data_IF_251698899513
#
_entry.id   IF_251698899513
#
_cell.length_a   1.000
_cell.length_b   1.000
_cell.length_c   1.000
_cell.angle_alpha   90.00
_cell.angle_beta   90.00
_cell.angle_gamma   90.00
#
_symmetry.space_group_name_H-M   'P 1'
#
loop_
_entity.id
_entity.type
_entity.pdbx_description
1 polymer ?
#
# COMPACT_ATOMS: atom_id res chain seq x y z
N UNK A 1 -56.91 -46.67 -47.22
CA UNK A 1 -55.69 -47.02 -47.39
C UNK A 1 -54.73 -45.56 -47.44
N UNK A 2 -53.86 -46.29 -46.30
CA UNK A 2 -53.07 -44.76 -46.13
C UNK A 2 -51.60 -45.52 -45.92
N UNK A 3 -51.02 -45.26 -46.70
CA UNK A 3 -49.37 -45.85 -46.63
C UNK A 3 -48.58 -46.10 -45.32
N UNK A 4 -47.94 -46.65 -44.86
CA UNK A 4 -47.09 -46.53 -44.14
C UNK A 4 -45.26 -46.25 -44.07
N UNK A 5 -45.06 -45.06 -43.84
CA UNK A 5 -43.40 -44.94 -43.72
C UNK A 5 -42.83 -45.48 -42.88
N UNK A 6 -41.79 -46.17 -43.04
CA UNK A 6 -40.78 -46.71 -42.42
C UNK A 6 -39.66 -45.63 -42.18
N UNK A 7 -39.16 -45.43 -40.94
CA UNK A 7 -38.12 -44.95 -40.14
C UNK A 7 -37.46 -45.71 -40.14
N UNK A 8 -36.29 -45.08 -41.19
CA UNK A 8 -34.83 -45.91 -41.03
C UNK A 8 -33.92 -45.28 -39.97
N UNK A 9 -33.96 -45.95 -38.69
CA UNK A 9 -32.96 -45.10 -37.76
C UNK A 9 -31.02 -45.39 -38.26
N UNK A 10 -30.77 -43.92 -38.18
CA UNK A 10 -29.36 -43.98 -38.35
C UNK A 10 -28.59 -43.45 -37.61
N UNK A 11 -27.41 -44.31 -36.92
CA UNK A 11 -27.11 -44.83 -35.81
C UNK A 11 -25.80 -43.85 -35.83
N UNK A 12 -25.37 -43.02 -35.59
CA UNK A 12 -24.13 -41.86 -35.91
C UNK A 12 -23.19 -42.63 -34.70
N UNK A 13 -22.23 -43.15 -34.68
CA UNK A 13 -21.35 -43.73 -33.88
C UNK A 13 -20.57 -42.05 -33.79
N UNK A 14 -20.79 -41.58 -32.57
CA UNK A 14 -19.97 -40.48 -32.21
C UNK A 14 -18.60 -40.96 -31.61
N UNK A 15 -17.53 -40.45 -32.58
CA UNK A 15 -16.17 -41.07 -32.23
C UNK A 15 -15.74 -39.98 -30.92
N UNK A 16 -15.54 -40.38 -29.66
CA UNK A 16 -15.15 -39.90 -28.60
C UNK A 16 -13.24 -39.53 -28.86
N UNK A 17 -12.52 -38.72 -29.52
CA UNK A 17 -11.47 -38.25 -29.50
C UNK A 17 -11.32 -37.86 -27.95
N UNK A 18 -10.25 -38.11 -27.25
CA UNK A 18 -10.01 -37.79 -25.67
C UNK A 18 -8.73 -36.64 -26.27
N UNK A 19 -9.78 -35.33 -26.05
CA UNK A 19 -8.77 -33.81 -25.80
C UNK A 19 -7.36 -33.87 -24.90
N UNK A 20 -6.30 -35.20 -25.47
CA UNK A 20 -5.35 -34.79 -24.59
C UNK A 20 -4.71 -32.66 -24.54
N UNK A 21 -5.24 -32.54 -23.64
CA UNK A 21 -4.87 -31.34 -23.04
C UNK A 21 -3.32 -31.12 -22.84
N UNK A 22 -2.69 -30.66 -23.80
CA UNK A 22 -1.18 -30.45 -23.74
C UNK A 22 -1.11 -29.50 -21.90
N UNK A 23 -0.63 -30.41 -21.72
CA UNK A 23 -0.01 -30.08 -20.02
C UNK A 23 1.07 -29.31 -20.77
N UNK A 24 0.85 -28.05 -20.51
CA UNK A 24 1.95 -27.06 -20.53
C UNK A 24 2.56 -27.28 -19.86
N UNK A 25 4.42 -27.31 -19.96
CA UNK A 25 5.30 -27.72 -19.48
C UNK A 25 5.22 -26.78 -18.13
N UNK A 26 5.39 -27.38 -16.83
CA UNK A 26 5.43 -26.36 -15.89
C UNK A 26 6.35 -25.74 -15.62
N UNK A 27 7.09 -24.63 -15.15
CA UNK A 27 7.77 -23.78 -14.99
C UNK A 27 8.74 -24.38 -14.17
N UNK A 28 10.39 -24.55 -14.94
CA UNK A 28 11.61 -25.79 -13.53
C UNK A 28 11.27 -24.59 -12.82
N UNK A 29 11.97 -25.57 -11.56
CA UNK A 29 11.94 -25.05 -10.38
C UNK A 29 12.83 -23.74 -10.58
N UNK A 30 13.03 -22.88 -9.52
CA UNK A 30 13.76 -21.38 -9.97
C UNK A 30 14.33 -21.69 -7.79
N UNK A 31 16.02 -21.98 -7.87
CA UNK A 31 16.34 -22.29 -6.77
C UNK A 31 17.58 -20.65 -6.28
N UNK A 32 17.19 -19.84 -5.70
CA UNK A 32 17.94 -19.04 -5.21
C UNK A 32 19.17 -19.07 -3.77
N UNK A 33 20.60 -19.19 -3.77
CA UNK A 33 21.27 -19.43 -3.46
C UNK A 33 21.94 -18.70 -2.58
N UNK A 34 22.98 -18.89 -1.58
CA UNK A 34 24.34 -18.22 -0.57
C UNK A 34 23.33 -16.92 -0.68
N UNK A 35 21.95 -16.27 -0.79
CA UNK A 35 21.68 -14.87 -0.48
C UNK A 35 21.54 -14.57 1.17
N UNK A 36 22.02 -13.18 1.42
CA UNK A 36 21.29 -12.92 2.76
C UNK A 36 19.66 -12.67 2.57
N UNK A 37 18.68 -13.14 3.37
CA UNK A 37 17.24 -13.07 3.48
C UNK A 37 16.76 -12.27 4.48
N UNK A 38 15.80 -11.10 4.19
CA UNK A 38 15.06 -10.62 5.34
C UNK A 38 13.53 -10.52 4.54
N UNK A 39 13.20 -11.46 5.49
CA UNK A 39 11.78 -12.56 4.69
C UNK A 39 10.59 -11.43 5.54
N UNK A 40 10.83 -9.95 5.83
CA UNK A 40 9.67 -9.47 5.87
C UNK A 40 8.71 -9.68 7.31
N UNK A 41 8.95 -10.51 7.96
CA UNK A 41 8.66 -10.40 9.47
C UNK A 41 8.76 -9.84 10.81
N UNK A 42 10.12 -9.24 10.13
CA UNK A 42 11.05 -8.38 11.45
C UNK A 42 11.75 -9.35 12.39
N UNK A 43 11.99 -10.29 11.90
CA UNK A 43 12.78 -11.04 12.69
C UNK A 43 13.72 -10.87 11.99
N UNK A 44 14.88 -11.74 13.01
CA UNK A 44 16.58 -11.54 12.09
C UNK A 44 17.00 -12.09 11.12
N UNK A 45 18.18 -11.30 9.89
CA UNK A 45 17.94 -12.05 8.91
C UNK A 45 18.45 -13.47 8.46
N UNK A 46 18.44 -14.12 7.83
CA UNK A 46 19.15 -15.64 7.28
C UNK A 46 20.43 -14.47 6.48
N UNK A 47 21.74 -14.72 7.06
CA UNK A 47 23.00 -14.27 6.16
C UNK A 47 23.21 -15.26 5.04
N UNK A 48 23.36 -16.64 4.81
CA UNK A 48 23.50 -17.23 3.84
C UNK A 48 22.46 -18.30 3.48
N UNK A 49 21.30 -17.56 3.19
CA UNK A 49 19.95 -18.35 2.64
C UNK A 49 20.14 -19.14 1.76
N UNK A 50 18.89 -19.92 1.48
CA UNK A 50 18.03 -20.78 0.18
C UNK A 50 16.71 -20.08 -0.04
N UNK A 51 16.24 -19.80 -1.18
CA UNK A 51 15.21 -20.00 -1.70
C UNK A 51 14.40 -20.37 -2.59
N UNK A 52 13.83 -21.55 -2.53
CA UNK A 52 12.96 -22.22 -3.69
C UNK A 52 11.83 -22.23 -4.29
N UNK A 53 11.73 -22.25 -5.40
CA UNK A 53 10.30 -21.32 -6.46
C UNK A 53 9.82 -22.57 -7.01
N UNK A 54 8.48 -23.13 -6.78
CA UNK A 54 8.17 -23.74 -7.54
C UNK A 54 6.44 -23.60 -7.71
N UNK A 55 6.14 -23.57 -9.15
CA UNK A 55 4.57 -23.14 -9.48
C UNK A 55 4.47 -21.89 -8.73
N UNK A 56 5.40 -20.62 -9.53
CA UNK A 56 5.03 -19.54 -8.56
C UNK A 56 4.54 -18.93 -7.08
N UNK A 57 5.28 -20.40 -6.65
CA UNK A 57 5.46 -20.28 -4.96
C UNK A 57 6.31 -20.17 -4.50
N UNK A 58 6.69 -19.78 -3.07
CA UNK A 58 7.70 -20.07 -2.23
C UNK A 58 7.38 -21.64 -1.61
N UNK A 59 8.78 -22.82 -1.95
CA UNK A 59 8.96 -24.23 -1.43
C UNK A 59 9.24 -24.20 -0.27
N UNK A 60 10.53 -23.23 -0.43
CA UNK A 60 10.79 -23.40 0.80
C UNK A 60 12.24 -22.30 0.88
N UNK A 61 11.88 -21.62 1.90
CA UNK A 61 12.98 -20.74 2.51
C UNK A 61 13.84 -20.92 3.87
N UNK A 62 14.97 -20.64 3.96
CA UNK A 62 16.10 -20.66 5.23
C UNK A 62 17.35 -21.03 4.67
N UNK A 63 18.04 -21.34 6.03
CA UNK A 63 19.37 -21.32 5.48
C UNK A 63 19.81 -22.76 5.04
N UNK A 64 19.12 -23.91 4.99
CA UNK A 64 19.14 -25.37 4.39
C UNK A 64 17.76 -25.67 4.02
N UNK A 65 17.09 -24.95 2.98
CA UNK A 65 15.86 -24.95 2.57
C UNK A 65 15.57 -26.13 1.85
N UNK A 66 15.84 -27.38 2.20
CA UNK A 66 15.92 -28.58 1.43
C UNK A 66 16.56 -29.17 0.48
N UNK A 67 16.08 -30.17 0.26
CA UNK A 67 17.17 -30.47 -1.34
C UNK A 67 16.85 -29.44 -2.71
N UNK A 68 17.44 -29.76 -3.59
CA UNK A 68 17.37 -28.79 -4.83
C UNK A 68 16.64 -29.58 -5.84
N UNK A 69 15.84 -29.48 -5.84
CA UNK A 69 14.48 -30.13 -6.78
C UNK A 69 15.16 -30.64 -8.44
N UNK A 70 15.18 -31.46 -8.73
CA UNK A 70 15.63 -31.88 -10.22
C UNK A 70 15.24 -31.05 -11.27
N UNK A 71 16.02 -30.55 -12.14
CA UNK A 71 15.91 -29.93 -13.32
C UNK A 71 15.75 -28.47 -12.91
N UNK A 72 16.24 -28.00 -11.55
CA UNK A 72 16.02 -26.78 -11.35
C UNK A 72 16.93 -25.67 -11.80
N UNK A 73 16.58 -24.20 -12.05
CA UNK A 73 17.82 -23.56 -12.59
C UNK A 73 18.14 -22.96 -11.66
N UNK A 74 19.32 -22.64 -11.07
CA UNK A 74 19.76 -22.40 -9.87
C UNK A 74 20.65 -20.90 -10.10
N UNK A 75 20.65 -20.07 -9.23
CA UNK A 75 21.13 -18.78 -9.52
C UNK A 75 22.23 -18.51 -8.30
N UNK A 76 23.43 -18.40 -7.98
CA UNK A 76 24.24 -18.12 -7.30
C UNK A 76 23.65 -16.36 -6.81
N UNK A 77 23.66 -16.04 -5.35
CA UNK A 77 23.22 -14.45 -5.17
C UNK A 77 24.45 -14.19 -3.82
N UNK A 78 25.57 -14.74 -4.17
CA UNK A 78 26.36 -14.63 -2.86
C UNK A 78 26.89 -12.48 -3.02
N UNK A 79 26.81 -12.29 -1.88
CA UNK A 79 26.88 -11.02 -1.90
C UNK A 79 25.63 -10.01 -1.99
N UNK A 80 24.36 -10.65 -2.26
CA UNK A 80 23.25 -9.71 -2.37
C UNK A 80 22.09 -10.04 -1.16
N UNK A 81 21.09 -8.99 -1.16
CA UNK A 81 20.08 -9.51 -0.23
C UNK A 81 19.01 -9.79 -0.64
N UNK A 82 18.04 -10.30 -0.59
CA UNK A 82 16.81 -10.90 -0.96
C UNK A 82 16.12 -10.19 -0.17
N UNK A 83 14.81 -9.37 -0.44
CA UNK A 83 13.60 -8.89 0.47
C UNK A 83 11.91 -9.35 -0.28
N UNK A 84 11.20 -9.60 0.64
CA UNK A 84 9.87 -9.64 0.00
C UNK A 84 9.75 -8.52 -1.44
N UNK A 85 8.98 -8.74 -2.27
CA UNK A 85 8.27 -7.62 -2.88
C UNK A 85 7.68 -6.73 -2.15
N UNK A 86 7.77 -5.62 -2.28
CA UNK A 86 7.64 -3.99 -1.71
C UNK A 86 5.63 -3.77 -2.17
N UNK A 87 5.13 -3.32 -1.38
CA UNK A 87 4.04 -3.29 -1.44
C UNK A 87 3.54 -1.86 -1.11
N UNK A 88 3.21 -1.00 -1.91
CA UNK A 88 3.31 0.58 -1.88
C UNK A 88 0.98 0.75 -1.46
N UNK A 89 1.17 1.11 0.16
CA UNK A 89 -0.46 1.05 0.99
C UNK A 89 -1.05 2.39 0.08
N UNK A 90 -0.12 3.55 -0.59
CA UNK A 90 -1.06 4.84 -1.10
C UNK A 90 -0.42 4.63 -2.20
N UNK A 91 -1.13 4.57 -3.08
CA UNK A 91 -0.37 5.02 -4.56
C UNK A 91 -1.67 5.08 -5.26
N UNK A 92 -1.70 6.56 -6.30
CA UNK A 92 -2.37 7.38 -7.01
C UNK A 92 -1.84 6.71 -8.24
N UNK A 93 -2.59 6.54 -8.81
CA UNK A 93 -2.55 5.73 -10.65
C UNK A 93 -2.42 7.00 -11.59
N UNK A 94 -3.28 7.85 -11.05
CA UNK A 94 -3.14 9.30 -11.71
C UNK A 94 -3.57 9.10 -12.90
N UNK A 95 -3.32 9.77 -14.15
CA UNK A 95 -3.83 9.45 -15.44
C UNK A 95 -3.00 8.84 -16.39
N UNK A 96 -1.85 8.02 -15.49
CA UNK A 96 -0.12 7.65 -15.62
C UNK A 96 -0.09 5.94 -15.50
N UNK A 97 -0.72 4.80 -16.25
CA UNK A 97 -0.70 3.94 -16.12
C UNK A 97 0.85 3.45 -16.59
N UNK A 98 1.76 3.64 -16.93
CA UNK A 98 3.31 3.06 -16.62
C UNK A 98 3.85 3.73 -15.57
N UNK A 99 3.45 4.69 -14.79
CA UNK A 99 3.75 4.84 -13.30
C UNK A 99 4.19 3.51 -12.58
N UNK A 100 2.83 2.97 -12.48
CA UNK A 100 2.59 1.61 -12.36
C UNK A 100 3.87 0.01 -12.50
N UNK A 101 4.14 0.86 -13.66
CA UNK A 101 4.90 -0.68 -14.14
C UNK A 101 6.72 0.25 -13.99
N UNK A 102 6.83 1.11 -13.91
CA UNK A 102 8.17 2.04 -13.33
C UNK A 102 8.11 1.62 -12.05
N UNK A 103 7.42 2.00 -11.29
CA UNK A 103 7.18 0.95 -9.82
C UNK A 103 7.59 -0.38 -9.61
N UNK A 104 6.58 -1.22 -10.70
CA UNK A 104 7.09 -2.46 -10.36
C UNK A 104 8.92 -2.83 -10.75
N UNK A 105 9.61 -2.34 -11.68
CA UNK A 105 10.58 -2.02 -11.60
C UNK A 105 11.92 -2.22 -10.91
N UNK A 106 10.84 -0.96 -9.76
CA UNK A 106 11.73 -0.03 -8.55
C UNK A 106 11.19 -1.26 -7.41
N UNK A 107 10.59 -2.67 -7.62
CA UNK A 107 10.39 -3.40 -6.59
C UNK A 107 9.16 -3.75 -6.07
N UNK A 108 7.95 -2.98 -6.35
CA UNK A 108 6.82 -2.73 -5.74
C UNK A 108 5.77 -3.95 -7.16
N UNK A 109 5.87 -4.96 -5.84
CA UNK A 109 5.27 -5.94 -6.68
C UNK A 109 3.55 -5.96 -6.58
N UNK A 110 3.27 -5.05 -5.69
CA UNK A 110 1.66 -4.70 -5.41
C UNK A 110 1.18 -3.26 -4.70
N UNK A 111 0.11 -2.99 -5.20
CA UNK A 111 -0.42 -1.00 -4.44
C UNK A 111 -1.42 -1.66 -4.03
N UNK A 112 -1.89 -0.63 -3.20
CA UNK A 112 -2.91 0.10 -3.15
C UNK A 112 -3.30 1.62 -3.59
N UNK A 113 -4.55 1.96 -4.38
CA UNK A 113 -4.82 3.23 -4.66
C UNK A 113 -6.16 3.45 -3.99
N UNK A 114 -6.02 4.68 -3.30
CA UNK A 114 -7.20 4.79 -1.59
C UNK A 114 -7.87 5.24 -2.39
N UNK A 115 -8.12 5.82 -3.30
CA UNK A 115 -9.29 6.69 -3.99
C UNK A 115 -9.36 6.80 -5.30
N UNK A 116 -9.59 6.25 -6.40
CA UNK A 116 -10.01 5.75 -7.73
C UNK A 116 -11.09 5.18 -8.03
N UNK A 117 -11.79 5.52 -9.23
CA UNK A 117 -12.76 4.89 -10.17
C UNK A 117 -12.15 3.41 -10.84
N UNK A 118 -12.59 2.95 -10.69
CA UNK A 118 -12.16 1.11 -11.26
C UNK A 118 -11.40 1.14 -12.70
N UNK A 119 -12.41 2.73 -13.66
CA UNK A 119 -12.50 2.77 -15.15
C UNK A 119 -10.95 3.04 -15.38
N UNK A 120 -9.82 4.07 -14.08
CA UNK A 120 -8.67 4.47 -14.19
C UNK A 120 -7.96 3.49 -14.15
N UNK A 121 -8.36 2.21 -14.16
CA UNK A 121 -7.05 0.70 -13.98
C UNK A 121 -6.90 0.01 -15.37
N UNK A 122 -8.37 0.24 -16.05
CA UNK A 122 -8.42 -0.72 -17.23
C UNK A 122 -6.94 -0.76 -18.20
N UNK A 123 -6.85 0.67 -18.51
CA UNK A 123 -5.41 0.50 -19.50
C UNK A 123 -4.15 0.21 -18.42
N UNK A 124 -3.87 0.40 -17.59
CA UNK A 124 -2.53 -0.34 -16.90
C UNK A 124 -3.10 -2.23 -16.59
N UNK A 125 -4.53 -2.49 -16.24
CA UNK A 125 -4.68 -3.99 -16.57
C UNK A 125 -4.58 -4.38 -18.09
N UNK A 126 -4.72 -3.41 -19.19
CA UNK A 126 -4.32 -4.05 -20.32
C UNK A 126 -3.03 -3.94 -20.91
N UNK A 127 -2.61 -3.37 -20.27
CA UNK A 127 -1.17 -3.23 -20.23
C UNK A 127 -0.11 -4.29 -19.63
N UNK A 128 -0.53 -4.88 -18.53
CA UNK A 128 -0.40 -5.54 -18.16
C UNK A 128 -0.31 -7.00 -18.67
N UNK A 129 -2.24 -6.88 -19.32
CA UNK A 129 -2.40 -8.19 -20.01
C UNK A 129 -1.23 -8.82 -21.17
N UNK A 130 -1.15 -7.14 -22.10
CA UNK A 130 -0.60 -7.24 -23.53
C UNK A 130 1.02 -7.22 -23.02
N UNK A 131 1.58 -7.34 -22.13
CA UNK A 131 2.85 -7.54 -21.80
C UNK A 131 3.07 -8.79 -21.14
N UNK A 132 2.19 -9.21 -21.52
CA UNK A 132 1.97 -11.00 -20.37
C UNK A 132 2.83 -10.67 -18.87
N UNK A 133 2.54 -9.58 -18.25
CA UNK A 133 3.01 -9.48 -16.65
C UNK A 133 2.47 -10.39 -15.58
N UNK A 134 2.91 -11.01 -14.74
CA UNK A 134 2.66 -11.90 -13.92
C UNK A 134 1.73 -10.54 -12.74
N UNK A 135 2.45 -9.13 -12.64
CA UNK A 135 1.90 -7.81 -11.61
C UNK A 135 1.90 -6.67 -12.27
N UNK A 136 1.98 -5.38 -11.87
CA UNK A 136 1.52 -5.30 -10.22
C UNK A 136 0.39 -6.27 -9.72
N UNK A 137 0.03 -6.12 -8.67
CA UNK A 137 -1.03 -6.54 -7.94
C UNK A 137 -2.05 -5.18 -7.67
N UNK A 138 -2.82 -5.05 -8.17
CA UNK A 138 -3.48 -4.18 -7.85
C UNK A 138 -4.68 -4.04 -6.81
N UNK A 139 -4.57 -3.35 -6.34
CA UNK A 139 -5.79 -3.15 -4.80
C UNK A 139 -6.30 -2.03 -5.02
N UNK A 140 -7.91 -1.86 -4.75
CA UNK A 140 -8.72 -0.45 -5.16
C UNK A 140 -9.46 0.05 -3.85
N UNK A 141 -9.62 0.90 -3.56
CA UNK A 141 -10.42 1.88 -2.33
C UNK A 141 -12.02 2.02 -2.86
N UNK A 142 -11.44 2.46 -4.44
CA UNK A 142 -13.15 2.77 -5.63
C UNK A 142 -12.81 4.35 -5.00
N UNK A 143 -13.82 4.98 -5.54
CA UNK A 143 -13.92 6.43 -4.99
C UNK A 143 -13.78 6.71 -3.53
N UNK A 144 -13.72 8.28 -3.04
CA UNK A 144 -13.60 8.63 -1.88
C UNK A 144 -14.82 8.58 -1.28
N UNK A 145 -15.62 8.35 -0.13
CA UNK A 145 -16.53 8.80 0.60
C UNK A 145 -16.63 9.90 1.43
N UNK A 146 -17.19 10.69 0.95
CA UNK A 146 -16.87 12.19 1.28
C UNK A 146 -18.34 13.00 1.85
N UNK A 147 -18.53 14.09 2.35
CA UNK A 147 -19.17 14.94 2.42
C UNK A 147 -19.25 16.13 1.40
N UNK A 148 -20.46 16.91 1.55
CA UNK A 148 -20.80 17.81 1.04
C UNK A 148 -19.54 18.80 0.76
N UNK A 149 -19.48 19.19 -0.48
CA UNK A 149 -18.38 20.01 -1.29
C UNK A 149 -17.05 19.02 -1.05
N UNK A 150 -16.87 18.16 -1.38
CA UNK A 150 -15.33 17.35 -1.70
C UNK A 150 -13.96 18.06 -2.33
N UNK A 151 -12.97 17.86 -1.15
CA UNK A 151 -11.48 18.49 -2.07
C UNK A 151 -11.63 18.42 -3.10
N UNK A 152 -11.56 17.01 -3.81
CA UNK A 152 -11.78 16.43 -5.07
C UNK A 152 -13.10 15.92 -5.63
N UNK A 153 -13.96 16.48 -6.35
CA UNK A 153 -15.18 16.02 -6.48
C UNK A 153 -14.90 14.82 -7.87
N UNK A 154 -14.27 15.03 -8.31
CA UNK A 154 -13.75 13.73 -9.71
C UNK A 154 -13.41 12.61 -9.28
N UNK A 155 -13.13 12.80 -7.49
CA UNK A 155 -12.63 11.02 -7.39
C UNK A 155 -13.43 10.54 -5.78
N UNK A 156 -14.45 11.40 -5.92
CA UNK A 156 -15.43 11.33 -4.50
C UNK A 156 -16.73 10.86 -5.00
N UNK A 157 -17.54 9.84 -4.36
CA UNK A 157 -18.60 9.83 -4.28
C UNK A 157 -19.19 10.80 -2.57
N UNK A 158 -20.58 11.53 -2.77
CA UNK A 158 -20.99 12.34 -1.74
C UNK A 158 -22.15 11.31 -0.69
N UNK A 159 -21.98 11.80 0.43
CA UNK A 159 -22.86 10.82 1.39
C UNK A 159 -23.30 12.24 2.24
N UNK A 160 -24.66 12.17 2.13
CA UNK A 160 -25.38 13.27 2.74
C UNK A 160 -26.09 12.70 3.94
N UNK A 161 -26.02 11.61 4.56
CA UNK A 161 -26.47 11.08 5.59
C UNK A 161 -25.64 9.81 6.00
N UNK A 162 -25.76 9.04 7.09
CA UNK A 162 -25.15 8.26 7.39
C UNK A 162 -25.59 6.71 6.62
N UNK A 163 -27.53 6.60 5.89
CA UNK A 163 -27.82 5.73 5.39
C UNK A 163 -27.44 5.68 3.88
N UNK A 164 -26.97 7.01 3.44
CA UNK A 164 -26.39 7.39 2.27
C UNK A 164 -25.05 6.47 1.72
N UNK A 165 -24.27 6.98 3.36
CA UNK A 165 -22.89 6.36 3.65
C UNK A 165 -23.50 5.27 3.55
N UNK A 166 -23.66 4.83 4.11
CA UNK A 166 -23.95 2.77 3.97
C UNK A 166 -24.14 2.21 2.59
N UNK A 167 -25.17 2.97 2.10
CA UNK A 167 -25.69 2.29 0.54
C UNK A 167 -24.22 2.40 -0.21
N UNK A 168 -23.24 3.65 -0.18
CA UNK A 168 -22.30 4.14 -0.98
C UNK A 168 -21.35 3.08 -0.38
N UNK A 169 -20.75 2.85 0.62
CA UNK A 169 -19.72 1.47 0.94
C UNK A 169 -20.32 0.15 0.76
N UNK A 170 -21.11 -0.05 1.02
CA UNK A 170 -21.89 -1.86 0.34
C UNK A 170 -21.56 -1.77 -1.41
N UNK A 171 -22.09 -0.51 -1.95
CA UNK A 171 -21.97 -0.68 -3.13
C UNK A 171 -20.25 -0.44 -3.76
N UNK A 172 -19.52 0.15 -3.41
CA UNK A 172 -17.87 0.22 -3.55
C UNK A 172 -17.42 -0.80 -3.37
N UNK A 173 -17.65 -1.88 -2.07
CA UNK A 173 -17.83 -3.08 -2.17
C UNK A 173 -18.25 -4.22 -3.48
N UNK A 174 -19.34 -4.62 -2.99
CA UNK A 174 -20.10 -5.21 -4.82
C UNK A 174 -19.20 -4.68 -5.88
N UNK A 175 -18.61 -3.44 -6.06
CA UNK A 175 -17.79 -3.25 -6.84
C UNK A 175 -16.52 -3.87 -7.10
N UNK A 176 -16.19 -4.60 -6.38
CA UNK A 176 -14.86 -4.52 -6.13
C UNK A 176 -13.50 -4.20 -5.35
N UNK A 177 -13.93 -3.26 -4.51
CA UNK A 177 -12.91 -2.62 -4.10
C UNK A 177 -13.03 -3.42 -2.60
N UNK A 178 -11.23 -3.47 -2.42
CA UNK A 178 -10.54 -4.32 -1.50
C UNK A 178 -10.19 -3.25 -0.44
N UNK A 179 -10.73 -2.02 -0.16
CA UNK A 179 -10.77 -1.39 0.81
C UNK A 179 -11.60 -0.41 1.26
N UNK A 180 -11.97 0.43 1.75
CA UNK A 180 -12.68 1.84 1.29
C UNK A 180 -11.86 3.04 2.55
N UNK A 181 -12.03 4.23 1.78
CA UNK A 181 -11.40 5.73 2.12
C UNK A 181 -12.60 6.28 2.59
N UNK A 182 -12.58 6.74 3.41
CA UNK A 182 -13.37 7.85 4.31
C UNK A 182 -12.45 9.01 4.05
N UNK A 183 -13.25 10.27 3.43
CA UNK A 183 -12.32 11.41 3.51
C UNK A 183 -12.96 12.56 4.54
N UNK A 184 -12.09 13.85 4.17
CA UNK A 184 -12.60 14.42 5.77
C UNK A 184 -13.60 15.66 5.96
N UNK A 185 -14.68 15.74 4.57
CA UNK A 185 -15.52 16.23 4.84
C UNK A 185 -16.86 15.00 5.59
N UNK A 186 -16.97 13.85 5.19
CA UNK A 186 -17.70 12.99 5.79
C UNK A 186 -17.92 13.37 7.15
N UNK A 187 -19.16 13.97 7.97
CA UNK A 187 -19.84 13.84 9.00
C UNK A 187 -19.69 12.54 9.81
N UNK A 188 -19.11 12.27 11.23
CA UNK A 188 -18.60 11.47 12.25
C UNK A 188 -19.25 10.85 12.23
N UNK A 189 -21.17 10.75 11.73
CA UNK A 189 -22.06 9.70 11.79
C UNK A 189 -22.06 8.51 10.16
N UNK A 190 -22.11 9.29 10.01
CA UNK A 190 -21.69 9.05 8.36
C UNK A 190 -20.37 7.77 8.63
N UNK A 191 -19.82 8.75 8.70
CA UNK A 191 -18.19 7.95 8.73
C UNK A 191 -18.24 6.86 9.28
N UNK A 192 -18.85 6.46 10.87
CA UNK A 192 -19.16 5.22 11.60
C UNK A 192 -20.24 4.08 11.15
N UNK A 193 -20.84 5.05 10.38
CA UNK A 193 -21.82 3.81 9.40
C UNK A 193 -20.94 3.49 7.99
N UNK A 194 -19.88 3.99 7.53
CA UNK A 194 -19.05 3.47 6.95
C UNK A 194 -18.13 1.88 7.51
N UNK A 195 -17.48 2.47 8.48
CA UNK A 195 -16.60 1.74 9.03
C UNK A 195 -17.79 -0.03 9.89
N UNK A 196 -18.72 0.55 10.20
CA UNK A 196 -19.71 -0.37 10.71
C UNK A 196 -19.83 -1.85 9.13
N UNK A 197 -20.03 -1.40 8.16
CA UNK A 197 -19.87 -1.77 6.38
C UNK A 197 -18.96 -2.46 6.82
N UNK A 198 -17.63 -1.58 6.44
CA UNK A 198 -15.98 -2.63 6.68
C UNK A 198 -16.12 -3.94 7.72
N UNK A 199 -16.43 -3.23 8.65
CA UNK A 199 -16.28 -4.46 9.42
C UNK A 199 -17.09 -5.20 9.16
N UNK A 200 -18.42 -5.65 8.92
CA UNK A 200 -19.56 -6.52 8.80
C UNK A 200 -19.15 -6.92 7.76
N UNK A 201 -18.35 -6.64 6.42
CA UNK A 201 -17.55 -7.21 5.46
C UNK A 201 -15.84 -8.11 5.16
N UNK A 202 -15.70 -7.65 6.68
CA UNK A 202 -14.14 -7.92 6.36
C UNK A 202 -13.05 -7.30 5.96
N UNK A 203 -13.63 -6.01 5.66
CA UNK A 203 -12.53 -4.59 3.78
C UNK A 203 -12.15 -3.99 5.00
N UNK A 204 -10.76 -3.80 4.76
CA UNK A 204 -9.89 -2.59 5.54
C UNK A 204 -10.72 -1.04 5.19
N UNK A 205 -10.68 -0.29 6.15
CA UNK A 205 -11.10 0.69 6.14
C UNK A 205 -10.27 2.00 6.67
N UNK A 206 -9.97 3.15 5.77
CA UNK A 206 -8.98 3.80 6.17
C UNK A 206 -9.59 5.31 5.84
N UNK A 207 -8.51 6.59 6.69
CA UNK A 207 -9.53 7.61 6.79
C UNK A 207 -8.11 8.80 6.24
N UNK A 208 -8.61 9.59 5.42
CA UNK A 208 -8.06 11.43 5.55
C UNK A 208 -8.78 11.97 6.29
N UNK A 209 -8.13 13.08 7.64
CA UNK A 209 -8.89 13.54 8.27
C UNK A 209 -8.26 15.00 8.27
N UNK A 210 -9.12 15.67 8.65
CA UNK A 210 -8.60 16.97 8.65
C UNK A 210 -9.83 17.88 9.74
N UNK A 211 -11.48 17.34 9.81
CA UNK A 211 -12.33 17.65 10.49
C UNK A 211 -12.63 17.49 11.88
N UNK A 212 -12.68 15.64 11.97
CA UNK A 212 -12.76 14.49 12.61
C UNK A 212 -11.81 14.61 13.39
N UNK A 213 -11.74 14.16 14.91
CA UNK A 213 -10.37 14.14 16.34
C UNK A 213 -10.62 12.83 15.30
N UNK A 214 -9.08 11.96 15.13
CA UNK A 214 -8.15 10.70 15.19
C UNK A 214 -9.07 10.05 16.29
N UNK A 215 -8.83 10.26 17.48
CA UNK A 215 -9.56 9.45 18.61
C UNK A 215 -10.49 9.17 18.43
N UNK A 216 -11.40 9.69 18.39
CA UNK A 216 -12.83 9.51 18.01
C UNK A 216 -13.28 8.18 16.97
N UNK A 217 -12.69 9.20 15.56
CA UNK A 217 -12.89 7.62 14.63
C UNK A 217 -12.20 6.11 15.07
N UNK A 218 -10.58 6.33 15.63
CA UNK A 218 -9.98 5.21 15.89
C UNK A 218 -10.48 4.46 16.99
N UNK A 219 -11.60 5.35 18.12
CA UNK A 219 -12.50 4.76 18.89
C UNK A 219 -13.40 3.84 18.15
N UNK A 220 -14.19 4.42 17.53
CA UNK A 220 -15.63 4.03 17.36
C UNK A 220 -15.45 3.00 15.69
N UNK A 221 -13.74 1.93 15.84
CA UNK A 221 -13.38 1.12 15.25
C UNK A 221 -12.84 1.32 13.97
N UNK A 222 -12.27 2.61 12.87
CA UNK A 222 -11.46 2.82 12.39
C UNK A 222 -10.59 1.95 12.04
N UNK A 223 -10.04 1.40 10.99
CA UNK A 223 -9.30 0.52 10.80
C UNK A 223 -7.56 1.29 10.61
N UNK A 224 -7.44 2.15 9.66
CA UNK A 224 -6.15 3.18 9.73
C UNK A 224 -6.92 4.26 9.37
N UNK A 225 -5.15 5.16 9.26
CA UNK A 225 -5.69 6.40 8.90
C UNK A 225 -4.64 6.74 7.80
N UNK A 226 -4.78 7.03 6.76
CA UNK A 226 -3.88 7.99 5.73
C UNK A 226 -3.52 9.41 5.95
N UNK A 227 -2.01 9.12 5.97
CA UNK A 227 -1.19 10.73 6.48
C UNK A 227 -0.87 10.57 7.73
N UNK A 228 -0.27 10.87 8.05
CA UNK A 228 0.52 11.24 9.27
C UNK A 228 -0.61 12.82 9.51
N UNK A 229 -0.54 13.72 8.81
CA UNK A 229 -1.30 14.65 9.03
C UNK A 229 -2.52 14.17 9.37
N UNK A 230 -3.56 13.56 9.46
CA UNK A 230 -4.39 12.95 9.73
C UNK A 230 -4.79 13.08 11.47
N UNK A 231 -3.56 12.60 12.18
CA UNK A 231 -3.24 13.00 13.79
C UNK A 231 -3.35 14.43 13.98
N UNK A 232 -3.67 15.30 12.71
CA UNK A 232 -2.85 16.96 14.04
C UNK A 232 -3.89 17.65 14.57
N UNK A 233 -5.26 17.45 14.19
CA UNK A 233 -6.31 18.17 15.14
C UNK A 233 -6.25 17.13 16.34
N UNK A 234 -5.89 15.93 16.42
CA UNK A 234 -5.81 15.34 18.12
C UNK A 234 -4.81 16.07 18.45
N UNK A 235 -3.95 16.22 18.53
CA UNK A 235 -3.01 17.00 18.97
C UNK A 235 -2.60 18.54 19.51
N UNK A 236 -3.19 19.14 19.07
CA UNK A 236 -3.85 20.83 20.05
C UNK A 236 -4.74 21.03 20.90
N UNK A 237 -4.93 21.53 21.55
CA UNK A 237 -5.93 22.44 22.36
C UNK A 237 -7.00 22.29 21.18
N UNK A 238 -8.42 22.41 21.92
CA UNK A 238 -9.96 22.25 21.20
C UNK A 238 -9.80 23.36 20.06
N UNK A 239 -9.71 24.52 20.86
CA UNK A 239 -9.81 25.70 20.59
C UNK A 239 -8.59 25.74 18.96
N UNK A 240 -7.87 25.64 19.40
CA UNK A 240 -7.03 25.47 18.06
C UNK A 240 -7.44 24.78 16.64
N UNK A 241 -7.40 23.38 17.20
CA UNK A 241 -8.60 22.53 15.92
C UNK A 241 -9.44 23.02 15.90
N UNK A 242 -10.52 23.91 16.21
CA UNK A 242 -11.67 24.43 15.79
C UNK A 242 -11.38 25.13 14.79
N UNK A 243 -10.58 26.45 15.29
CA UNK A 243 -9.66 27.79 14.42
C UNK A 243 -9.52 26.88 13.32
N UNK A 244 -8.54 25.72 13.21
CA UNK A 244 -8.23 25.40 11.95
C UNK A 244 -9.39 24.21 10.97
N UNK A 245 -10.25 23.59 11.78
CA UNK A 245 -11.45 23.29 11.24
C UNK A 245 -12.26 24.09 10.44
N UNK A 246 -12.82 25.33 10.72
CA UNK A 246 -13.36 26.31 10.17
C UNK A 246 -12.58 27.09 8.91
N UNK A 247 -11.20 27.30 9.26
CA UNK A 247 -10.66 27.46 8.05
C UNK A 247 -10.64 26.24 6.75
N UNK A 248 -10.79 25.37 7.10
CA UNK A 248 -10.55 24.14 6.01
C UNK A 248 -12.64 24.09 5.62
N UNK A 249 -12.92 24.64 6.35
CA UNK A 249 -14.68 24.42 6.42
C UNK A 249 -14.58 25.46 5.27
N UNK A 250 -14.24 26.63 5.21
CA UNK A 250 -14.50 28.06 4.86
C UNK A 250 -13.62 27.61 3.20
N UNK A 251 -12.49 27.48 3.40
CA UNK A 251 -11.80 26.62 2.42
C UNK A 251 -10.38 25.59 2.45
N UNK A 252 -10.89 24.19 1.15
CA UNK A 252 -10.25 23.15 1.31
C UNK A 252 -8.70 23.55 0.90
N UNK A 253 -8.34 24.41 0.53
CA UNK A 253 -6.82 24.78 0.91
C UNK A 253 -6.28 25.21 1.72
N UNK A 254 -6.51 25.44 2.84
CA UNK A 254 -6.43 26.30 4.07
C UNK A 254 -5.33 24.80 4.92
N UNK A 255 -5.91 23.74 4.27
CA UNK A 255 -5.37 22.95 5.28
C UNK A 255 -3.46 22.81 4.61
N UNK A 256 -3.32 22.70 3.69
CA UNK A 256 -2.03 23.16 3.28
C UNK A 256 -1.06 23.85 3.93
N UNK A 257 -1.11 24.86 4.33
CA UNK A 257 -0.37 25.41 5.37
C UNK A 257 -0.94 25.15 6.80
N UNK A 258 -2.21 24.73 6.46
CA UNK A 258 -2.51 24.78 8.16
C UNK A 258 -1.93 23.51 8.81
N UNK A 259 -1.82 22.26 8.54
CA UNK A 259 -1.20 21.14 8.98
C UNK A 259 -0.30 21.87 9.27
N UNK A 260 1.29 22.12 8.41
CA UNK A 260 2.41 22.41 9.37
C UNK A 260 2.16 23.60 10.37
N UNK A 261 1.12 24.89 10.43
CA UNK A 261 1.03 25.13 11.72
C UNK A 261 0.31 24.48 12.78
N UNK A 262 -0.52 23.56 12.90
CA UNK A 262 -0.83 22.51 13.59
C UNK A 262 0.50 21.79 14.50
N UNK A 263 1.29 21.17 13.61
CA UNK A 263 2.05 20.28 13.95
C UNK A 263 3.20 21.32 14.70
N UNK A 264 3.77 22.17 14.14
CA UNK A 264 4.55 23.26 14.22
C UNK A 264 4.43 23.64 15.85
N UNK A 265 2.71 23.93 16.60
CA UNK A 265 2.36 24.19 17.52
C UNK A 265 2.21 22.85 18.49
N UNK A 266 1.88 21.40 18.19
CA UNK A 266 1.69 20.56 18.49
C UNK A 266 2.67 19.95 19.68
N UNK A 267 2.08 19.66 21.20
CA UNK A 267 2.81 19.36 21.75
C UNK A 267 2.91 17.67 22.13
N UNK A 268 3.92 16.98 21.65
CA UNK A 268 4.26 15.65 21.48
C UNK A 268 4.49 14.90 22.64
N UNK A 269 4.33 15.58 24.08
CA UNK A 269 4.28 15.13 25.19
C UNK A 269 3.58 15.70 25.89
N UNK A 270 2.52 16.47 25.59
CA UNK A 270 1.15 17.17 26.20
C UNK A 270 0.20 16.10 26.52
N UNK A 271 -0.92 16.31 27.08
CA UNK A 271 -1.91 16.20 27.31
C UNK A 271 -2.79 15.36 26.04
N UNK A 272 -2.51 16.53 25.30
CA UNK A 272 -3.57 15.90 23.94
C UNK A 272 -2.81 15.10 23.20
N UNK A 273 -1.45 14.78 23.36
CA UNK A 273 -0.75 13.67 22.55
C UNK A 273 -0.66 12.56 23.34
N UNK A 274 -0.92 12.61 24.95
CA UNK A 274 -1.30 11.41 25.38
C UNK A 274 -2.51 10.86 25.78
N UNK A 275 -3.33 11.21 25.56
CA UNK A 275 -4.60 10.81 25.05
C UNK A 275 -4.67 10.17 23.99
N UNK A 276 -4.34 10.71 22.52
CA UNK A 276 -3.78 9.99 21.04
C UNK A 276 -2.94 8.79 21.49
N UNK A 277 -2.10 8.71 22.39
CA UNK A 277 -1.37 7.33 22.40
C UNK A 277 -1.57 6.66 23.02
N UNK A 278 -2.86 6.94 24.29
CA UNK A 278 -3.28 5.72 24.72
C UNK A 278 -4.62 5.16 23.84
N UNK A 279 -5.06 5.71 23.10
CA UNK A 279 -5.62 5.04 21.88
C UNK A 279 -5.19 4.02 20.91
N UNK A 280 -4.46 5.13 20.46
CA UNK A 280 -3.17 3.99 19.68
C UNK A 280 -3.17 2.86 20.19
N UNK A 281 -2.26 2.79 21.67
CA UNK A 281 -2.45 1.83 22.19
C UNK A 281 -2.98 0.73 21.96
N UNK A 282 -4.67 1.27 22.64
CA UNK A 282 -5.77 0.53 22.99
C UNK A 282 -6.08 -0.34 21.37
N UNK A 283 -6.15 0.22 20.49
CA UNK A 283 -6.80 0.15 19.32
C UNK A 283 -6.03 -0.53 18.28
N UNK A 284 -4.88 -0.03 18.37
CA UNK A 284 -3.41 -0.53 17.26
C UNK A 284 -4.11 0.07 15.90
N UNK A 285 -4.77 1.22 15.47
CA UNK A 285 -4.78 1.33 14.42
C UNK A 285 -3.79 1.13 13.05
N UNK A 286 -3.90 0.53 12.02
CA UNK A 286 -2.71 1.31 10.97
C UNK A 286 -2.56 2.42 10.78
N UNK A 287 -1.07 3.13 10.31
CA UNK A 287 -1.15 4.70 9.98
C UNK A 287 0.01 4.44 8.89
N UNK A 288 -0.57 4.89 7.69
CA UNK A 288 0.19 5.22 6.65
C UNK A 288 0.54 6.72 6.62
N UNK A 289 1.57 6.71 6.92
CA UNK A 289 2.21 8.35 7.24
C UNK A 289 2.52 9.06 6.25
N UNK A 290 2.95 8.54 5.01
CA UNK A 290 3.34 9.03 3.47
C UNK A 290 3.97 10.39 3.81
N UNK A 291 5.47 10.38 4.12
CA UNK A 291 6.06 11.47 4.91
C UNK A 291 6.45 12.45 3.71
N UNK A 292 6.85 11.24 2.13
CA UNK A 292 7.50 12.19 1.31
C UNK A 292 6.66 13.24 0.65
N UNK A 293 4.94 13.12 0.69
CA UNK A 293 4.30 14.01 0.34
C UNK A 293 4.39 15.37 1.21
N UNK A 294 4.72 15.08 2.50
CA UNK A 294 4.86 16.37 3.16
C UNK A 294 6.20 16.64 3.24
N UNK A 295 7.38 16.26 2.60
CA UNK A 295 8.42 16.80 2.72
C UNK A 295 8.97 18.11 2.62
N UNK A 296 9.36 18.49 3.48
CA UNK A 296 10.29 20.10 3.15
C UNK A 296 11.59 20.18 3.35
N UNK A 297 12.06 21.29 2.61
CA UNK A 297 13.52 21.18 2.48
C UNK A 297 13.98 22.85 2.81
N UNK A 298 14.38 23.12 3.50
CA UNK A 298 14.68 25.12 3.72
C UNK A 298 15.40 25.41 2.47
N UNK A 299 16.61 24.39 1.66
CA UNK A 299 17.12 24.64 0.33
C UNK A 299 16.24 25.12 -0.46
N UNK A 300 15.01 24.43 -0.75
CA UNK A 300 14.34 24.14 -1.26
C UNK A 300 12.74 24.12 -1.39
N UNK A 301 12.29 25.62 -0.45
CA UNK A 301 11.02 25.70 -0.30
C UNK A 301 9.74 26.11 -1.51
N UNK A 302 8.65 25.70 -1.81
CA UNK A 302 7.68 26.03 -2.02
C UNK A 302 7.57 27.59 -3.07
N UNK A 303 7.36 28.02 -4.50
CA UNK A 303 7.43 29.02 -4.56
C UNK A 303 6.21 29.92 -4.00
N UNK A 304 6.75 30.88 -3.59
CA UNK A 304 5.40 31.67 -3.28
C UNK A 304 5.75 31.75 -1.32
N UNK A 305 6.56 30.65 -0.65
CA UNK A 305 6.93 30.63 0.87
C UNK A 305 7.17 31.88 0.98
N UNK A 306 6.49 32.23 2.21
CA UNK A 306 6.57 33.75 3.06
C UNK A 306 7.61 33.41 3.98
N UNK A 307 8.35 34.01 4.38
CA UNK A 307 9.31 33.76 5.19
C UNK A 307 9.05 33.95 6.99
N UNK A 308 7.85 34.30 7.36
CA UNK A 308 7.34 32.99 8.05
C UNK A 308 6.70 32.31 8.14
N UNK A 309 6.39 31.49 7.35
CA UNK A 309 6.15 30.32 6.78
C UNK A 309 7.30 29.29 7.15
N UNK A 310 8.77 29.59 6.96
CA UNK A 310 9.97 28.95 6.87
C UNK A 310 9.90 28.08 7.59
N UNK A 311 10.16 28.84 9.27
CA UNK A 311 9.88 28.08 10.61
C UNK A 311 8.97 27.20 10.55
N UNK A 312 7.77 27.52 10.26
CA UNK A 312 6.06 26.73 10.29
C UNK A 312 6.81 25.50 9.66
N UNK A 313 7.30 25.46 8.30
CA UNK A 313 6.96 24.30 7.40
C UNK A 313 7.93 23.51 7.98
N UNK A 314 9.53 24.14 8.31
CA UNK A 314 10.53 23.17 8.67
C UNK A 314 9.96 22.46 10.16
N UNK A 315 9.41 22.94 11.44
CA UNK A 315 9.16 22.40 12.66
C UNK A 315 8.33 21.56 12.30
N UNK A 316 7.41 22.12 11.29
CA UNK A 316 5.52 21.02 11.54
C UNK A 316 6.28 19.74 10.75
N UNK A 317 7.00 19.69 9.53
CA UNK A 317 7.43 18.60 9.21
C UNK A 317 8.43 17.80 10.05
N UNK A 318 9.61 18.47 10.72
CA UNK A 318 10.22 18.04 11.82
C UNK A 318 9.16 16.93 12.91
N UNK A 319 7.91 17.60 13.46
CA UNK A 319 7.04 16.88 14.16
C UNK A 319 6.00 15.79 13.84
N UNK A 320 6.16 15.70 12.11
CA UNK A 320 5.53 14.90 11.84
C UNK A 320 5.96 13.88 11.61
N UNK A 321 7.52 13.63 11.49
CA UNK A 321 8.60 12.70 11.49
C UNK A 321 8.81 12.14 12.85
N UNK A 322 8.52 12.78 14.09
CA UNK A 322 8.53 12.66 15.47
C UNK A 322 7.50 11.71 15.87
N UNK A 323 6.02 12.15 15.17
CA UNK A 323 4.82 11.67 15.53
C UNK A 323 4.95 10.39 15.34
N UNK A 324 5.79 10.52 13.60
CA UNK A 324 5.40 9.06 13.49
C UNK A 324 5.78 7.82 13.50
N UNK A 325 7.86 8.19 14.08
CA UNK A 325 7.88 7.36 15.40
C UNK A 325 7.32 7.08 16.58
N UNK A 326 6.70 8.20 17.62
CA UNK A 326 5.68 7.77 18.93
C UNK A 326 4.76 7.61 18.11
N UNK A 327 3.64 7.47 17.37
CA UNK A 327 2.50 6.85 17.01
C UNK A 327 2.53 5.07 17.09
N UNK A 328 4.13 4.72 16.16
CA UNK A 328 4.42 3.43 16.58
C UNK A 328 4.85 2.73 17.65
N UNK A 329 5.54 3.50 18.33
CA UNK A 329 6.05 2.76 19.72
C UNK A 329 4.59 2.91 20.67
N UNK A 330 3.26 4.01 20.48
CA UNK A 330 2.19 3.87 20.84
C UNK A 330 1.62 3.01 20.73
N UNK A 331 1.69 1.88 19.57
CA UNK A 331 0.91 0.84 19.37
C UNK A 331 0.06 1.04 17.31
N UNK A 332 0.70 2.20 16.65
CA UNK A 332 0.00 2.11 15.77
C UNK A 332 0.96 1.26 14.20
N UNK A 333 0.17 0.65 13.82
CA UNK A 333 0.68 -0.22 12.74
C UNK A 333 0.98 0.42 11.54
N UNK A 334 2.62 0.93 11.50
CA UNK A 334 3.19 1.54 10.36
C UNK A 334 2.98 0.74 9.07
N UNK A 335 2.91 1.35 8.18
CA UNK A 335 3.03 0.85 6.93
C UNK A 335 3.61 2.07 6.05
N UNK A 336 4.41 1.36 4.95
CA UNK A 336 4.81 2.20 3.71
C UNK A 336 3.67 2.71 2.67
N UNK A 337 3.38 4.13 2.48
CA UNK A 337 2.83 4.56 1.56
C UNK A 337 3.38 5.30 0.40
N UNK A 338 4.15 5.53 -0.76
CA UNK A 338 4.32 6.41 -1.20
C UNK A 338 4.14 7.41 -1.74
N UNK A 339 2.51 7.53 -1.71
CA UNK A 339 1.97 8.62 -2.90
C UNK A 339 2.18 9.03 -3.88
N UNK A 340 2.59 8.27 -4.86
CA UNK A 340 3.18 8.38 -6.24
C UNK A 340 4.14 8.95 -6.77
N UNK A 341 3.22 10.45 -6.53
CA UNK A 341 4.38 12.05 -6.95
C UNK A 341 4.55 12.94 -5.55
N UNK A 342 6.34 12.61 -5.54
CA UNK A 342 6.27 13.34 -4.13
C UNK A 342 7.21 14.47 -4.32
N UNK A 343 7.84 15.71 -3.40
CA UNK A 343 8.50 16.88 -4.17
C UNK A 343 10.09 16.79 -4.17
N UNK A 344 10.48 15.26 -3.87
CA UNK A 344 11.87 15.19 -3.71
C UNK A 344 12.29 14.31 -4.05
N UNK A 345 11.67 13.03 -4.65
CA UNK A 345 11.72 12.14 -5.56
C UNK A 345 11.64 11.73 -6.88
N UNK A 346 12.19 11.43 -7.74
CA UNK A 346 12.50 11.07 -9.15
C UNK A 346 10.97 10.24 -9.45
N UNK A 347 9.84 10.27 -10.40
CA UNK A 347 9.01 9.72 -10.78
C UNK A 347 9.24 8.27 -10.25
N UNK A 348 8.08 7.70 -9.82
CA UNK A 348 8.15 6.30 -9.26
C UNK A 348 9.37 5.88 -8.18
N UNK A 349 9.72 6.61 -7.86
CA UNK A 349 10.91 6.63 -6.54
C UNK A 349 10.33 7.06 -5.16
N UNK A 350 9.19 7.56 -4.57
CA UNK A 350 8.67 8.11 -3.95
C UNK A 350 8.47 6.83 -2.81
N UNK A 351 7.90 5.50 -3.32
CA UNK A 351 8.11 4.75 -2.20
C UNK A 351 9.62 4.63 -1.27
N UNK A 352 10.95 4.57 -2.23
CA UNK A 352 12.11 4.58 -1.87
C UNK A 352 12.16 5.61 -0.61
N UNK A 353 11.64 6.78 -1.22
CA UNK A 353 12.36 7.82 -0.60
C UNK A 353 11.14 8.25 1.06
N UNK A 354 9.65 7.47 0.79
CA UNK A 354 9.42 6.95 1.93
C UNK A 354 9.76 6.07 2.88
N UNK A 355 10.59 5.01 2.16
CA UNK A 355 11.34 4.12 3.51
C UNK A 355 12.45 4.94 3.78
N UNK A 356 13.24 5.78 3.41
CA UNK A 356 14.23 6.55 3.38
C UNK A 356 13.90 7.57 4.69
N UNK A 357 12.84 8.25 4.79
CA UNK A 357 11.88 9.55 5.67
C UNK A 357 11.12 8.13 6.87
N UNK A 358 10.74 7.38 6.67
CA UNK A 358 10.88 6.28 8.05
C UNK A 358 11.80 5.74 8.75
N UNK A 359 13.33 5.85 8.16
CA UNK A 359 14.61 5.31 8.84
C UNK A 359 15.03 6.70 9.32
N UNK A 360 14.67 7.84 8.36
CA UNK A 360 15.29 9.45 9.28
C UNK A 360 14.05 9.79 10.20
N UNK A 361 12.97 9.23 10.71
CA UNK A 361 11.83 9.04 11.56
C UNK A 361 12.24 8.17 12.76
N UNK A 362 13.64 7.65 12.75
CA UNK A 362 13.35 6.91 14.04
C UNK A 362 13.15 5.12 14.01
N UNK A 363 13.01 4.74 12.43
CA UNK A 363 12.86 3.93 12.39
C UNK A 363 13.77 2.26 11.97
N UNK A 364 13.98 1.68 12.62
CA UNK A 364 15.53 0.74 11.91
C UNK A 364 15.15 0.68 10.63
N UNK A 365 16.27 0.30 10.16
CA UNK A 365 15.51 -0.25 8.54
C UNK A 365 14.85 -1.42 8.50
N UNK A 366 14.85 -2.40 9.03
CA UNK A 366 14.22 -3.67 9.34
C UNK A 366 12.73 -3.45 9.96
N UNK A 367 12.39 -2.36 10.34
CA UNK A 367 11.25 -1.76 10.95
C UNK A 367 10.85 -1.33 9.48
N UNK A 368 11.17 -0.51 8.57
CA UNK A 368 11.11 0.43 7.24
C UNK A 368 10.81 -0.74 7.03
N UNK A 369 11.73 -2.08 6.19
CA UNK A 369 11.05 -2.96 5.14
C UNK A 369 9.74 -3.52 5.77
N UNK A 370 9.80 -3.97 7.14
CA UNK A 370 8.71 -4.55 7.51
C UNK A 370 7.31 -3.89 7.24
N UNK A 371 7.12 -2.76 7.20
CA UNK A 371 5.93 -1.97 6.93
C UNK A 371 6.08 -1.40 5.76
N UNK A 372 6.36 -2.19 4.78
CA UNK A 372 6.67 -2.03 3.35
C UNK A 372 6.49 -3.44 2.94
N UNK A 373 6.30 -4.60 3.61
CA UNK A 373 6.05 -5.80 3.23
C UNK A 373 5.33 -6.72 4.19
N UNK A 374 5.55 -7.23 5.21
CA UNK A 374 4.55 -8.03 5.99
C UNK A 374 3.59 -7.17 6.47
N UNK A 375 3.83 -5.85 7.05
CA UNK A 375 2.87 -5.06 8.05
C UNK A 375 2.31 -4.66 6.71
N UNK A 376 2.96 -4.35 5.57
CA UNK A 376 1.24 -3.79 4.37
C UNK A 376 0.63 -5.24 3.88
N UNK A 377 0.88 -6.31 3.67
CA UNK A 377 0.25 -7.55 3.32
C UNK A 377 -1.03 -7.87 4.60
N UNK A 378 -1.00 -7.33 5.93
CA UNK A 378 -1.45 -8.01 6.67
C UNK A 378 -2.80 -6.53 6.69
N UNK A 379 -2.07 -5.23 6.15
CA UNK A 379 -3.05 -4.07 6.05
C UNK A 379 -4.48 -4.33 4.98
N UNK A 380 -3.78 -4.81 3.63
CA UNK A 380 -4.68 -5.45 2.45
C UNK A 380 -5.15 -6.65 3.43
N UNK A 381 -5.57 -7.45 4.20
CA UNK A 381 -5.73 -8.45 4.67
C UNK A 381 -5.24 -9.44 3.77
N UNK A 382 -3.71 -9.68 3.51
CA UNK A 382 -3.22 -10.63 2.35
C UNK A 382 -1.83 -11.56 3.32
N UNK A 383 -2.17 -11.65 3.93
CA UNK A 383 -0.54 -11.97 5.00
C UNK A 383 -0.38 -13.92 4.48
N UNK A 384 -1.76 -14.23 4.31
CA UNK A 384 -1.67 -15.82 3.95
C UNK A 384 -1.26 -15.85 2.05
N UNK A 385 -1.05 -14.60 1.64
CA UNK A 385 -0.93 -14.98 -0.08
C UNK A 385 0.86 -13.79 -0.08
N UNK A 386 0.81 -12.79 0.90
CA UNK A 386 1.89 -11.72 0.32
C UNK A 386 3.02 -11.33 1.58
N UNK A 387 3.55 -10.88 1.45
CA UNK A 387 4.55 -9.80 1.96
C UNK A 387 5.50 -10.42 3.15
N UNK A 388 5.51 -11.77 2.78
CA UNK A 388 6.68 -12.22 3.77
C UNK A 388 7.33 -13.75 2.71
N UNK A 389 8.63 -14.00 3.20
CA UNK A 389 9.20 -15.08 2.15
C UNK A 389 8.91 -16.10 3.10
N UNK A 390 7.86 -16.66 3.21
CA UNK A 390 7.79 -18.22 3.54
C UNK A 390 6.79 -18.74 2.77
N UNK A 391 7.53 -20.25 3.20
CA UNK A 391 6.43 -21.21 2.38
C UNK A 391 5.02 -21.37 2.13
N UNK A 392 4.57 -21.53 0.88
CA UNK A 392 3.04 -21.47 0.16
C UNK A 392 2.65 -19.86 -0.11
N UNK A 393 3.13 -18.81 0.14
CA UNK A 393 2.83 -17.88 -0.35
C UNK A 393 3.58 -17.54 -1.45
N UNK A 394 3.22 -16.62 -2.31
CA UNK A 394 3.79 -16.03 -3.64
C UNK A 394 5.20 -15.97 -3.67
N UNK A 395 5.76 -16.11 -4.88
CA UNK A 395 7.26 -15.71 -5.21
C UNK A 395 7.30 -14.52 -5.43
N UNK A 396 7.29 -13.46 -4.62
CA UNK A 396 7.26 -11.92 -4.66
C UNK A 396 8.42 -11.83 -4.39
N UNK A 397 9.61 -11.40 -5.23
CA UNK A 397 10.66 -10.87 -4.33
C UNK A 397 11.69 -9.76 -5.18
N UNK A 398 12.13 -9.65 -4.38
CA UNK A 398 13.62 -8.04 -4.80
C UNK A 398 14.54 -8.76 -4.35
N UNK A 399 15.45 -8.81 -5.81
CA UNK A 399 16.83 -8.65 -5.58
C UNK A 399 17.89 -7.41 -5.04
N UNK A 400 18.74 -7.16 -3.92
CA UNK A 400 18.71 -5.75 -3.82
C UNK A 400 20.89 -6.05 -4.19
N UNK A 401 21.71 -5.13 -4.51
CA UNK A 401 22.80 -5.13 -5.01
C UNK A 401 23.50 -4.95 -3.39
N UNK A 402 22.89 -4.73 -2.38
CA UNK A 402 23.42 -4.03 -1.54
C UNK A 402 22.72 -4.31 -0.38
N UNK A 403 23.07 -4.34 1.22
CA UNK A 403 22.29 -4.64 2.23
C UNK A 403 21.63 -3.46 3.00
N UNK A 404 20.53 -3.74 2.66
CA UNK A 404 18.88 -2.18 3.24
C UNK A 404 19.64 -2.30 4.64
N UNK A 405 20.09 -3.52 5.26
CA UNK A 405 19.84 -3.31 7.02
C UNK A 405 20.66 -2.05 7.42
N UNK A 406 21.73 -2.15 6.45
CA UNK A 406 22.95 -1.48 6.54
C UNK A 406 23.04 0.01 6.27
N UNK A 407 22.03 -0.22 4.97
CA UNK A 407 21.72 1.52 4.25
C UNK A 407 20.30 1.65 3.99
N UNK A 408 19.25 1.97 4.62
CA UNK A 408 18.33 1.82 3.65
C UNK A 408 17.76 2.27 2.30
N UNK A 409 18.95 3.18 1.78
CA UNK A 409 19.08 3.41 0.29
C UNK A 409 19.29 2.49 -0.28
N UNK A 410 20.06 1.47 0.61
CA UNK A 410 20.08 0.43 -0.67
C UNK A 410 19.11 -0.28 -1.19
N UNK A 411 17.70 0.12 -1.01
CA UNK A 411 16.48 -0.06 -1.93
C UNK A 411 16.28 -0.12 -2.81
N UNK A 412 17.17 1.28 -3.47
CA UNK A 412 17.31 2.10 -4.66
C UNK A 412 18.49 0.99 -5.08
N UNK A 413 18.87 -0.16 -5.16
CA UNK A 413 19.72 -0.86 -5.75
C UNK A 413 19.33 -2.45 -6.45
N UNK A 414 18.01 -2.31 -7.05
CA UNK A 414 17.57 -3.34 -7.15
C UNK A 414 17.76 -3.76 -8.50
N UNK A 415 18.30 -5.15 -8.63
CA UNK A 415 19.12 -5.50 -9.45
C UNK A 415 17.94 -6.69 -10.25
N UNK A 416 17.01 -7.20 -9.59
CA UNK A 416 15.92 -8.18 -9.86
C UNK A 416 14.76 -8.00 -9.25
N UNK A 417 13.35 -8.31 -10.19
CA UNK A 417 12.25 -8.14 -9.23
C UNK A 417 11.67 -9.39 -9.98
N UNK A 418 11.12 -10.57 -9.07
CA UNK A 418 10.59 -11.46 -8.91
C UNK A 418 8.83 -11.60 -8.83
N UNK A 419 7.81 -11.81 -9.45
CA UNK A 419 6.26 -12.01 -9.43
C UNK A 419 5.83 -12.56 -9.62
N UNK A 420 5.01 -13.52 -9.00
CA UNK A 420 4.43 -15.21 -9.06
C UNK A 420 5.49 -15.91 -9.76
N UNK A 421 7.05 -15.92 -9.28
CA UNK A 421 7.85 -16.99 -9.83
C UNK A 421 8.38 -16.44 -11.13
N UNK A 422 8.25 -15.48 -11.56
CA UNK A 422 8.37 -14.83 -13.18
C UNK A 422 9.40 -13.43 -13.09
N UNK A 423 10.55 -13.40 -13.72
CA UNK A 423 11.58 -12.19 -13.39
C UNK A 423 10.73 -11.36 -14.28
N UNK A 424 11.04 -10.10 -13.85
CA UNK A 424 10.29 -9.07 -14.60
C UNK A 424 11.64 -8.45 -15.35
N UNK A 425 11.54 -7.99 -16.79
CA UNK A 425 13.04 -7.12 -17.32
C UNK A 425 13.13 -5.64 -16.38
N UNK A 426 14.19 -5.47 -15.69
CA UNK A 426 13.13 -4.21 -14.86
C UNK A 426 14.10 -2.74 -15.82
N UNK A 427 15.07 -3.54 -16.90
CA UNK A 427 15.88 -2.56 -18.09
C UNK A 427 14.66 -1.48 -18.13
N UNK A 428 13.69 -2.63 -18.88
CA UNK A 428 12.56 -2.07 -19.75
C UNK A 428 12.13 -1.43 -19.02
N UNK A 429 11.34 -1.60 -17.59
CA UNK A 429 10.23 -0.79 -17.66
C UNK A 429 10.48 0.77 -16.32
N UNK A 430 11.90 0.66 -16.18
CA UNK A 430 12.81 1.76 -16.11
C UNK A 430 12.39 3.51 -16.57
N UNK A 431 12.60 2.60 -17.74
CA UNK A 431 12.63 3.84 -19.01
C UNK A 431 10.82 4.25 -19.02
N UNK A 432 9.79 4.03 -18.11
CA UNK A 432 8.37 4.22 -18.48
C UNK A 432 7.98 5.79 -17.69
#
# INVERSE_FOLDING_TARGET
>A
MLPLFRLTAFSAAAALLPLLAARGAQPRPLVLENVRIVDGTGGAPIERGRIVIEGGKLSAVGPAAGPIPAGAETIDLTGRTVIPGLIDAHFHIEDDPKLALRQLSHGVTSFRDPGQWEEKFQELRRLIASERLPGPRIFTAGPHIDGERPAYPADAVVARDAEEARRLAERSIRQGASALKIYFRLPFASARAVIEVCEARNVPCTAHLELLDARELIAAGLHGLEHVTSLGTSLVPRMEAEGYRQAVLADNDARRDGRYRLFARADLDGPDAQALYAVLKERRPWLDATLAVFERRLKELPAGTTPDMVPVLDAGFTKMKQLTRRAGVAGARLVMGGHSTVPFAARGEAPWRELELLVESGLSPLEAITAATGTAAAFLYKSDELGTLRRGLQADLVVLGADPLRDIAAVRKVERVLVAGQWIDVGRYRGY
#
